data_IF_586660282227
#
_entry.id   IF_586660282227
#
_cell.length_a   1.000
_cell.length_b   1.000
_cell.length_c   1.000
_cell.angle_alpha   90.00
_cell.angle_beta   90.00
_cell.angle_gamma   90.00
#
_symmetry.space_group_name_H-M   'P 1'
#
loop_
_entity.id
_entity.type
_entity.pdbx_description
1 polymer ?
#
# COMPACT_ATOMS: atom_id res chain seq x y z
N UNK A 1 19.28 36.54 -3.60
CA UNK A 1 18.11 36.02 -4.14
C UNK A 1 16.85 36.19 -3.37
N UNK A 2 15.80 36.62 -3.66
CA UNK A 2 14.86 37.37 -3.40
C UNK A 2 13.81 36.26 -2.96
N UNK A 3 13.88 36.33 -1.70
CA UNK A 3 13.08 35.26 -0.94
C UNK A 3 11.42 35.31 -1.77
N UNK A 4 10.65 34.32 -1.84
CA UNK A 4 9.36 34.58 -3.06
C UNK A 4 8.27 34.72 -1.61
N UNK A 5 8.13 36.33 -1.71
CA UNK A 5 7.38 37.29 -1.03
C UNK A 5 5.71 36.09 -0.59
N UNK A 6 5.21 35.17 -0.93
CA UNK A 6 4.24 34.42 -1.40
C UNK A 6 4.31 33.43 0.23
N UNK A 7 5.48 32.59 0.40
CA UNK A 7 5.70 32.37 1.91
C UNK A 7 5.28 32.58 2.85
N UNK A 8 5.79 33.64 3.23
CA UNK A 8 5.41 34.35 4.34
C UNK A 8 3.61 35.32 5.04
N UNK A 9 3.32 34.75 3.68
CA UNK A 9 1.83 34.67 3.56
C UNK A 9 0.92 33.69 4.15
N UNK A 10 1.46 32.71 4.09
CA UNK A 10 0.52 31.33 4.33
C UNK A 10 0.41 31.21 5.16
N UNK A 11 -1.28 31.49 5.91
CA UNK A 11 -1.64 31.31 6.78
C UNK A 11 -2.31 29.56 7.06
N UNK A 12 -3.00 29.16 8.60
CA UNK A 12 -3.34 28.09 8.46
C UNK A 12 -5.15 28.07 7.93
N UNK A 13 -5.37 29.60 7.70
CA UNK A 13 -7.06 29.48 7.05
C UNK A 13 -6.68 29.37 5.69
N UNK A 14 -5.23 29.30 4.89
CA UNK A 14 -5.33 28.69 3.25
C UNK A 14 -5.12 27.89 3.35
N UNK A 15 -4.65 26.81 4.31
CA UNK A 15 -4.49 25.26 4.60
C UNK A 15 -5.81 24.21 4.84
N UNK A 16 -6.16 25.39 5.05
CA UNK A 16 -7.74 24.60 6.29
C UNK A 16 -8.97 24.90 4.62
N UNK A 17 -8.55 25.93 4.05
CA UNK A 17 -9.32 26.45 2.49
C UNK A 17 -8.70 25.13 1.52
N UNK A 18 -7.50 24.83 1.48
CA UNK A 18 -6.81 23.74 0.62
C UNK A 18 -7.84 22.62 0.91
N UNK A 19 -7.62 22.18 2.29
CA UNK A 19 -8.66 21.00 2.72
C UNK A 19 -10.15 20.93 2.57
N UNK A 20 -10.59 22.11 2.64
CA UNK A 20 -12.16 22.52 2.28
C UNK A 20 -12.21 21.96 0.46
N UNK A 21 -11.54 22.53 -0.11
CA UNK A 21 -11.55 22.63 -1.84
C UNK A 21 -10.97 21.14 -1.94
N UNK A 22 -10.26 20.27 -1.22
CA UNK A 22 -9.84 19.10 -1.82
C UNK A 22 -11.60 17.98 -1.44
N UNK A 23 -11.95 18.54 -0.31
CA UNK A 23 -13.11 17.44 0.53
C UNK A 23 -14.16 18.15 -0.83
N UNK A 24 -14.42 19.21 -1.42
CA UNK A 24 -15.59 19.51 -2.29
C UNK A 24 -15.45 19.20 -3.52
N UNK A 25 -14.32 19.06 -4.15
CA UNK A 25 -14.11 18.13 -5.01
C UNK A 25 -13.86 16.75 -5.50
N UNK A 26 -14.55 15.98 -4.21
CA UNK A 26 -14.49 14.40 -3.89
C UNK A 26 -13.65 13.38 -3.84
N UNK A 27 -12.07 14.44 -3.24
CA UNK A 27 -11.18 13.53 -3.04
C UNK A 27 -11.57 12.68 -1.54
N UNK A 28 -11.03 11.72 -1.14
CA UNK A 28 -11.11 11.21 0.54
C UNK A 28 -10.31 11.89 1.07
N UNK A 29 -10.68 12.00 2.59
CA UNK A 29 -10.40 12.20 3.79
C UNK A 29 -8.65 11.56 3.90
N UNK A 30 -8.50 10.60 3.37
CA UNK A 30 -7.42 10.12 3.34
C UNK A 30 -5.92 11.10 2.41
N UNK A 31 -6.93 11.15 1.14
CA UNK A 31 -6.14 11.66 0.39
C UNK A 31 -5.82 13.43 0.44
N UNK A 32 -6.52 13.92 1.46
CA UNK A 32 -6.55 15.12 1.92
C UNK A 32 -5.30 15.02 3.37
N UNK A 33 -5.13 13.66 3.99
CA UNK A 33 -4.13 13.70 5.02
C UNK A 33 -3.32 13.46 3.97
N UNK A 34 -3.15 12.70 3.31
CA UNK A 34 -0.82 12.89 2.56
C UNK A 34 -1.29 14.46 2.50
N UNK A 35 -1.72 14.96 2.05
CA UNK A 35 -1.71 16.58 1.57
C UNK A 35 -0.73 17.27 2.73
N UNK A 36 -2.00 17.03 3.51
CA UNK A 36 -1.28 17.60 4.94
C UNK A 36 0.23 16.94 5.61
N UNK A 37 0.01 16.17 5.42
CA UNK A 37 1.44 15.03 5.56
C UNK A 37 2.44 15.93 4.93
N UNK A 38 2.32 15.58 3.70
CA UNK A 38 3.29 16.33 2.66
C UNK A 38 3.57 17.75 2.91
N UNK A 39 2.86 18.43 2.69
CA UNK A 39 3.09 20.21 2.80
C UNK A 39 3.21 20.62 4.17
N UNK A 40 3.22 19.72 5.10
CA UNK A 40 3.37 20.11 6.54
C UNK A 40 5.05 19.77 6.88
N UNK A 41 5.39 18.90 6.42
CA UNK A 41 6.94 18.41 5.75
C UNK A 41 7.78 19.50 5.13
N UNK A 42 7.42 19.80 3.68
CA UNK A 42 7.56 21.48 3.23
C UNK A 42 8.10 22.02 4.03
N UNK A 43 6.68 22.90 4.64
CA UNK A 43 6.86 23.82 5.74
C UNK A 43 8.04 23.81 6.36
N UNK A 44 8.24 22.64 7.22
CA UNK A 44 8.94 22.52 8.23
C UNK A 44 10.37 22.50 7.30
N UNK A 45 10.87 22.28 6.44
CA UNK A 45 12.03 22.42 5.91
C UNK A 45 12.36 23.80 5.99
N UNK A 46 11.01 24.74 5.29
CA UNK A 46 11.04 26.10 4.59
C UNK A 46 10.90 26.63 6.28
N UNK A 47 10.74 26.62 7.05
CA UNK A 47 11.18 26.87 8.69
C UNK A 47 12.58 27.13 8.77
N UNK A 48 13.09 25.98 8.81
CA UNK A 48 14.18 25.33 8.81
C UNK A 48 15.19 26.53 7.88
N UNK A 49 15.20 26.07 7.11
CA UNK A 49 15.66 27.21 5.84
C UNK A 49 15.52 29.04 6.18
N UNK A 50 14.54 29.19 7.17
CA UNK A 50 14.32 30.52 7.31
C UNK A 50 13.95 31.17 6.33
N UNK A 51 12.99 30.51 5.05
CA UNK A 51 12.14 30.91 4.23
C UNK A 51 10.69 31.37 4.49
N UNK A 52 10.61 30.48 5.94
CA UNK A 52 8.75 30.69 6.49
C UNK A 52 9.38 30.96 7.82
N UNK A 53 8.43 31.85 8.60
CA UNK A 53 8.86 32.24 9.79
C UNK A 53 8.03 31.22 10.61
N UNK A 54 6.83 30.52 10.59
CA UNK A 54 6.30 29.15 11.39
C UNK A 54 5.79 28.61 9.70
N UNK A 55 5.76 26.80 10.36
CA UNK A 55 4.92 25.86 9.58
C UNK A 55 3.17 26.44 9.92
N UNK A 56 2.38 26.38 8.82
CA UNK A 56 1.21 26.89 9.19
C UNK A 56 0.24 25.90 9.35
N UNK A 57 0.87 24.32 9.00
CA UNK A 57 0.19 23.06 9.46
C UNK A 57 0.30 22.55 10.43
N UNK A 58 1.00 23.49 11.72
CA UNK A 58 0.54 23.22 12.66
C UNK A 58 -0.13 23.44 13.75
N UNK A 59 -1.12 24.25 13.02
CA UNK A 59 -2.39 25.16 13.57
C UNK A 59 -3.30 24.66 12.91
N UNK A 60 -3.32 23.79 11.73
CA UNK A 60 -4.16 23.28 10.69
C UNK A 60 -4.74 22.04 11.33
N UNK A 61 -5.97 21.96 11.12
CA UNK A 61 -6.86 20.17 11.32
C UNK A 61 -7.36 19.99 10.53
N UNK A 62 -6.27 18.83 10.17
CA UNK A 62 -6.81 18.29 8.50
C UNK A 62 -7.95 17.00 9.09
N UNK A 63 -8.46 16.52 8.54
CA UNK A 63 -9.89 15.85 8.38
C UNK A 63 -9.64 14.09 8.93
N UNK A 64 -10.92 13.78 10.43
CA UNK A 64 -10.31 12.59 10.74
C UNK A 64 -10.59 11.40 9.92
N UNK A 65 -9.81 10.67 9.48
CA UNK A 65 -9.79 9.15 8.76
C UNK A 65 -10.96 8.50 10.21
N UNK A 66 -11.97 8.11 9.31
CA UNK A 66 -12.22 6.73 10.01
C UNK A 66 -11.67 5.48 9.32
N UNK A 67 -10.90 4.64 10.61
CA UNK A 67 -10.80 3.43 9.71
C UNK A 67 -11.77 2.26 9.66
N UNK A 68 -11.80 2.10 8.33
CA UNK A 68 -13.02 0.74 8.08
C UNK A 68 -11.95 -0.31 8.32
N UNK A 69 -12.45 -0.66 9.54
CA UNK A 69 -11.96 -2.03 10.15
C UNK A 69 -12.00 -3.01 9.04
N UNK A 70 -10.82 -4.18 8.54
CA UNK A 70 -10.65 -4.80 7.87
C UNK A 70 -11.23 -6.19 8.46
N UNK A 71 -12.06 -6.75 7.06
CA UNK A 71 -12.83 -8.10 7.80
C UNK A 71 -12.68 -8.34 7.33
N UNK A 72 -10.89 -9.33 7.87
CA UNK A 72 -11.20 -10.84 6.88
C UNK A 72 -11.81 -12.08 7.02
N UNK A 73 -11.74 -12.78 6.06
CA UNK A 73 -12.18 -14.04 5.68
C UNK A 73 -11.94 -14.57 6.45
N UNK A 74 -13.52 -15.36 7.36
CA UNK A 74 -12.84 -16.46 8.23
C UNK A 74 -12.94 -17.67 7.32
N UNK A 75 -12.30 -18.94 8.08
CA UNK A 75 -12.04 -20.34 7.56
C UNK A 75 -13.12 -20.46 6.31
N UNK A 76 -14.45 -20.37 6.55
CA UNK A 76 -15.99 -21.25 6.04
C UNK A 76 -15.87 -20.29 5.00
N UNK A 77 -15.92 -18.81 5.07
CA UNK A 77 -15.48 -17.74 3.85
C UNK A 77 -14.47 -18.13 2.68
N UNK A 78 -13.50 -18.13 3.62
CA UNK A 78 -12.58 -18.78 2.49
C UNK A 78 -12.11 -20.09 2.08
N UNK A 79 -12.44 -21.19 2.83
CA UNK A 79 -13.48 -22.05 1.48
C UNK A 79 -14.41 -21.83 0.66
N UNK A 80 -15.48 -21.36 1.04
CA UNK A 80 -16.55 -20.96 0.00
C UNK A 80 -16.19 -20.47 -1.36
N UNK A 81 -15.19 -19.41 -1.00
CA UNK A 81 -14.81 -18.38 -2.40
C UNK A 81 -13.79 -19.53 -3.26
N UNK A 82 -12.82 -20.71 -2.46
CA UNK A 82 -12.22 -21.72 -3.11
C UNK A 82 -12.83 -22.87 -4.03
N UNK A 83 -13.88 -22.80 -2.95
CA UNK A 83 -14.77 -23.89 -3.99
C UNK A 83 -15.43 -23.36 -4.77
N UNK A 84 -15.75 -22.57 -5.26
CA UNK A 84 -16.99 -21.57 -6.16
C UNK A 84 -15.77 -21.62 -7.22
N UNK A 85 -14.65 -21.16 -6.89
CA UNK A 85 -13.38 -20.66 -7.77
C UNK A 85 -13.20 -22.38 -8.32
N UNK A 86 -13.27 -22.86 -7.91
CA UNK A 86 -12.95 -24.79 -9.08
C UNK A 86 -14.39 -24.68 -9.70
N UNK A 87 -15.17 -24.29 -9.51
CA UNK A 87 -16.81 -24.65 -9.61
C UNK A 87 -17.00 -24.19 -10.85
N UNK A 88 -16.68 -22.47 -10.87
CA UNK A 88 -17.14 -21.66 -11.34
C UNK A 88 -17.71 -21.88 -13.14
N UNK A 89 -17.34 -22.29 -14.15
CA UNK A 89 -17.21 -22.31 -15.52
C UNK A 89 -18.64 -23.02 -15.82
N UNK A 90 -18.73 -22.38 -16.90
CA UNK A 90 -19.84 -23.20 -17.29
C UNK A 90 -19.80 -24.76 -18.49
N UNK A 91 -18.56 -24.80 -18.23
CA UNK A 91 -17.54 -26.59 -18.86
C UNK A 91 -17.33 -27.06 -17.64
N UNK A 92 -17.67 -26.87 -16.34
CA UNK A 92 -16.45 -27.43 -15.27
C UNK A 92 -15.46 -27.41 -15.00
N UNK A 93 -14.90 -26.55 -15.53
CA UNK A 93 -13.41 -25.84 -15.31
C UNK A 93 -13.46 -25.39 -14.41
N UNK A 94 -12.81 -25.28 -13.35
CA UNK A 94 -12.08 -23.73 -12.51
C UNK A 94 -11.73 -22.69 -12.87
N UNK A 95 -11.80 -21.52 -12.40
CA UNK A 95 -12.01 -20.28 -12.75
C UNK A 95 -10.43 -20.10 -13.76
N UNK A 96 -9.77 -19.54 -14.25
CA UNK A 96 -8.50 -19.40 -14.69
C UNK A 96 -7.45 -18.94 -13.14
N UNK A 97 -8.05 -18.36 -12.29
CA UNK A 97 -7.11 -17.90 -11.17
C UNK A 97 -7.19 -18.62 -9.99
N UNK A 98 -8.05 -19.69 -10.12
CA UNK A 98 -8.19 -20.60 -8.66
C UNK A 98 -7.25 -20.95 -8.22
N UNK A 99 -6.10 -21.71 -8.75
CA UNK A 99 -4.46 -21.47 -8.60
C UNK A 99 -3.80 -20.29 -8.20
N UNK A 100 -4.12 -19.37 -8.19
CA UNK A 100 -3.80 -18.04 -7.77
C UNK A 100 -4.26 -17.63 -6.34
N UNK A 101 -5.63 -17.69 -5.98
CA UNK A 101 -6.35 -17.81 -5.31
C UNK A 101 -6.18 -18.77 -3.83
N UNK A 102 -5.53 -20.12 -4.76
CA UNK A 102 -5.24 -20.97 -3.40
C UNK A 102 -3.95 -20.38 -2.68
N UNK A 103 -3.17 -20.30 -3.62
CA UNK A 103 -1.52 -19.42 -3.40
C UNK A 103 -1.69 -18.05 -2.24
N UNK A 104 -2.87 -16.69 -2.65
CA UNK A 104 -3.77 -16.25 -1.79
C UNK A 104 -3.44 -16.38 -0.95
N UNK A 105 -4.67 -17.25 -0.24
CA UNK A 105 -4.89 -17.80 1.03
C UNK A 105 -3.81 -18.49 2.27
N UNK A 106 -3.17 -19.11 1.05
CA UNK A 106 -2.23 -20.47 2.10
C UNK A 106 -1.04 -19.53 2.32
N UNK A 107 -0.24 -18.89 0.93
CA UNK A 107 0.71 -18.40 1.31
C UNK A 107 0.77 -16.62 1.56
N UNK A 108 0.16 -16.19 1.92
CA UNK A 108 0.17 -14.60 2.35
C UNK A 108 0.80 -13.67 1.20
N UNK A 109 0.53 -14.00 0.10
CA UNK A 109 1.70 -13.29 -1.22
C UNK A 109 0.73 -11.76 -1.29
N UNK A 110 2.16 -11.27 -1.21
CA UNK A 110 1.11 -9.52 -1.93
C UNK A 110 0.62 -9.66 -3.14
N UNK A 111 -0.04 -8.64 -3.60
CA UNK A 111 -0.41 -8.49 -4.61
C UNK A 111 0.54 -8.22 -5.75
N UNK A 112 1.80 -7.32 -5.28
CA UNK A 112 2.76 -7.56 -6.51
C UNK A 112 4.17 -8.49 -6.17
N UNK A 113 3.66 -10.07 -5.81
CA UNK A 113 4.22 -10.40 -5.69
C UNK A 113 4.31 -11.70 -6.34
N UNK A 114 3.00 -12.21 -6.31
CA UNK A 114 1.91 -13.02 -7.06
C UNK A 114 2.09 -12.66 -8.91
N UNK A 115 1.89 -11.49 -9.01
CA UNK A 115 1.71 -10.86 -10.80
C UNK A 115 3.21 -11.12 -10.95
N UNK A 116 4.02 -11.06 -10.42
CA UNK A 116 5.36 -11.37 -10.75
C UNK A 116 6.42 -12.91 -10.49
N UNK A 117 5.29 -13.80 -10.78
CA UNK A 117 5.56 -15.00 -10.01
C UNK A 117 5.76 -15.72 -11.55
N UNK A 118 7.16 -16.47 -11.34
CA UNK A 118 7.31 -17.38 -12.78
C UNK A 118 7.67 -18.81 -12.57
N UNK A 119 7.72 -19.71 -13.39
CA UNK A 119 8.04 -21.31 -13.01
C UNK A 119 9.10 -21.32 -12.51
N UNK A 120 10.21 -20.82 -13.06
CA UNK A 120 11.09 -21.00 -12.25
C UNK A 120 11.32 -20.37 -10.42
N UNK A 121 10.10 -19.83 -10.03
CA UNK A 121 10.05 -19.81 -8.62
C UNK A 121 9.38 -20.31 -7.77
N UNK A 122 8.89 -21.83 -8.76
CA UNK A 122 7.85 -22.80 -8.56
C UNK A 122 8.96 -24.30 -8.36
N UNK A 123 8.95 -25.43 -6.88
CA UNK A 123 9.37 -26.17 -6.88
C UNK A 123 8.39 -26.90 -6.78
N UNK A 124 7.66 -27.76 -7.77
CA UNK A 124 6.66 -28.91 -7.21
C UNK A 124 6.96 -29.88 -6.85
N UNK A 125 7.91 -30.07 -6.99
CA UNK A 125 8.97 -32.00 -6.38
C UNK A 125 9.02 -31.22 -4.83
N UNK A 126 10.07 -30.64 -4.50
CA UNK A 126 10.03 -30.19 -3.22
C UNK A 126 9.20 -29.17 -2.61
N UNK A 127 8.10 -28.61 -3.16
CA UNK A 127 6.65 -27.74 -2.56
C UNK A 127 7.06 -26.64 -2.13
N UNK A 128 7.70 -26.39 -2.70
CA UNK A 128 8.52 -24.61 -2.42
C UNK A 128 8.32 -23.40 -3.16
N UNK A 129 7.96 -22.69 -2.90
CA UNK A 129 7.73 -21.43 -3.61
C UNK A 129 8.42 -20.00 -3.42
N UNK A 130 9.20 -19.69 -4.65
CA UNK A 130 10.55 -18.32 -3.84
C UNK A 130 9.81 -16.96 -4.50
N UNK A 131 9.83 -16.15 -3.38
CA UNK A 131 9.28 -15.15 -3.94
C UNK A 131 10.41 -13.95 -4.14
N UNK A 132 10.90 -14.05 -5.35
CA UNK A 132 12.36 -13.11 -5.82
C UNK A 132 11.69 -11.74 -6.46
N UNK A 133 10.58 -11.28 -5.98
CA UNK A 133 10.12 -10.24 -7.45
C UNK A 133 8.97 -9.48 -6.39
N UNK A 134 8.81 -7.98 -7.00
CA UNK A 134 7.72 -8.00 -6.69
C UNK A 134 7.37 -6.43 -7.60
N UNK A 135 6.05 -6.31 -8.32
CA UNK A 135 5.57 -5.56 -9.38
C UNK A 135 5.01 -4.44 -8.27
N UNK A 136 5.97 -2.97 -8.22
CA UNK A 136 6.03 -1.69 -7.67
C UNK A 136 4.43 -0.72 -8.26
N UNK A 137 3.50 -0.51 -7.88
CA UNK A 137 2.18 0.55 -8.34
C UNK A 137 2.72 1.19 -9.85
N UNK A 138 4.13 1.62 -9.56
CA UNK A 138 4.77 2.40 -10.97
C UNK A 138 5.15 1.53 -11.84
N UNK A 139 5.05 0.08 -12.10
CA UNK A 139 5.09 -0.70 -12.43
C UNK A 139 6.38 -0.99 -12.87
N UNK A 140 7.40 -1.06 -11.99
CA UNK A 140 8.65 -1.77 -11.53
C UNK A 140 8.81 -2.47 -11.32
N UNK A 141 9.90 -3.71 -11.26
CA UNK A 141 10.56 -5.03 -10.68
C UNK A 141 10.81 -4.06 -9.51
N UNK A 142 10.32 -4.78 -7.96
CA UNK A 142 11.60 -4.37 -6.83
C UNK A 142 11.72 -6.01 -6.24
N UNK A 143 12.43 -5.60 -5.53
CA UNK A 143 12.82 -7.07 -4.47
C UNK A 143 11.51 -7.00 -3.28
N UNK A 144 11.07 -8.07 -3.07
CA UNK A 144 10.28 -8.16 -2.28
C UNK A 144 10.45 -7.63 -1.24
N UNK A 145 9.13 -6.69 -0.43
CA UNK A 145 9.42 -6.04 1.08
C UNK A 145 9.72 -7.24 1.90
N UNK A 146 10.43 -7.44 2.97
CA UNK A 146 10.75 -8.53 3.97
C UNK A 146 9.50 -8.23 4.18
N UNK A 147 9.13 -9.99 5.53
CA UNK A 147 8.18 -9.59 5.82
C UNK A 147 8.30 -9.34 7.38
N UNK A 148 7.54 -8.93 7.86
CA UNK A 148 7.84 -8.12 9.55
C UNK A 148 7.93 -9.24 10.50
N UNK A 149 9.20 -8.99 11.03
CA UNK A 149 9.37 -10.45 12.72
C UNK A 149 8.00 -11.04 13.12
N UNK A 150 7.50 -10.48 12.75
CA UNK A 150 5.73 -10.71 13.66
C UNK A 150 4.70 -11.61 12.79
N UNK A 151 5.39 -12.00 11.30
CA UNK A 151 4.28 -12.65 10.41
C UNK A 151 5.07 -13.81 9.96
N UNK A 152 6.13 -14.46 10.67
CA UNK A 152 6.81 -15.55 10.47
C UNK A 152 6.64 -16.65 11.13
N UNK A 153 5.47 -17.80 10.92
CA UNK A 153 5.60 -18.94 10.96
C UNK A 153 6.35 -19.81 10.13
N UNK A 154 7.32 -19.11 9.28
CA UNK A 154 7.99 -20.15 7.97
C UNK A 154 9.40 -20.11 8.70
N UNK A 155 9.80 -21.39 8.07
CA UNK A 155 11.16 -21.57 7.98
C UNK A 155 12.55 -20.42 7.78
N UNK A 156 13.61 -19.98 8.29
CA UNK A 156 14.64 -19.03 7.60
C UNK A 156 14.78 -19.14 6.03
N UNK A 157 14.97 -18.04 5.45
CA UNK A 157 15.54 -18.10 3.92
C UNK A 157 16.60 -18.99 3.94
N UNK A 158 16.78 -19.63 2.86
CA UNK A 158 18.22 -20.52 2.43
C UNK A 158 19.40 -19.47 1.74
N UNK A 159 20.28 -19.90 2.09
CA UNK A 159 21.64 -19.22 1.66
C UNK A 159 22.00 -18.96 0.58
N UNK A 160 22.31 -17.78 -0.06
CA UNK A 160 22.46 -17.28 -1.28
C UNK A 160 23.47 -18.39 -1.79
N UNK A 161 23.40 -18.72 -3.15
CA UNK A 161 24.39 -19.68 -3.79
C UNK A 161 25.77 -19.01 -3.87
N UNK A 162 26.81 -19.28 -4.28
CA UNK A 162 28.48 -19.18 -4.34
C UNK A 162 28.87 -18.38 -5.18
#
# INVERSE_FOLDING_TARGET
MVLPATLKKLTELHVQGLYRSMLGGGLSVRTVRYAHAVLRRVLKQAVHWMLAPRNSCDAADPPKVQRDEMRPLDREQARRVLDTAAECSPDRAPDRFHALYVLAVHVGMRPGEFLTLKWEDVDLEAGVLSINRALSMAGEFTAPRPRRAGDASGPPPAPSPP
#
